data_IF_497851393430
#
_entry.id   IF_497851393430
#
_cell.length_a   1.000
_cell.length_b   1.000
_cell.length_c   1.000
_cell.angle_alpha   90.00
_cell.angle_beta   90.00
_cell.angle_gamma   90.00
#
_symmetry.space_group_name_H-M   'P 1'
#
loop_
_entity.id
_entity.type
_entity.pdbx_description
1 polymer ?
#
# COMPACT_ATOMS: atom_id res chain seq x y z
N UNK A 1 15.12 16.49 23.99
CA UNK A 1 14.74 16.90 22.96
C UNK A 1 13.64 16.29 22.24
N UNK A 2 12.80 16.29 22.30
CA UNK A 2 11.76 15.82 21.42
C UNK A 2 11.92 16.06 19.53
N UNK A 3 11.67 14.85 18.82
CA UNK A 3 11.64 15.38 17.49
C UNK A 3 10.78 15.95 17.15
N UNK A 4 10.77 17.25 16.40
CA UNK A 4 9.31 18.13 15.80
C UNK A 4 9.69 17.74 14.72
N UNK A 5 8.80 16.68 13.46
CA UNK A 5 8.50 17.27 12.59
C UNK A 5 7.72 17.23 12.27
N UNK A 6 7.74 18.52 11.22
CA UNK A 6 6.13 19.57 11.04
C UNK A 6 6.02 19.43 9.12
N UNK A 7 5.11 18.74 9.04
CA UNK A 7 4.72 18.06 7.26
C UNK A 7 3.58 18.50 6.61
N UNK A 8 3.28 19.83 5.97
CA UNK A 8 1.89 20.72 5.70
C UNK A 8 1.78 19.38 4.51
N UNK A 9 0.44 18.86 4.62
CA UNK A 9 0.15 17.69 3.14
C UNK A 9 -1.15 18.99 3.02
N UNK A 10 -1.47 19.72 3.90
CA UNK A 10 -3.29 20.87 3.50
C UNK A 10 -4.26 20.06 3.18
N UNK A 11 -4.28 18.75 3.47
CA UNK A 11 -5.33 17.20 2.93
C UNK A 11 -5.28 17.02 4.59
N UNK A 12 -7.22 16.10 4.49
CA UNK A 12 -7.14 14.84 5.94
C UNK A 12 -6.44 13.94 5.44
N UNK A 13 -5.77 13.27 6.42
CA UNK A 13 -5.02 11.81 6.46
C UNK A 13 -6.19 11.18 7.56
N UNK A 14 -6.45 9.84 7.15
CA UNK A 14 -7.18 9.22 7.93
C UNK A 14 -6.34 7.54 7.95
N UNK A 15 -5.71 7.81 6.99
CA UNK A 15 -5.11 5.97 6.98
C UNK A 15 -3.96 5.83 7.96
N UNK A 16 -3.48 4.58 8.46
CA UNK A 16 -2.28 4.43 9.38
C UNK A 16 -1.27 4.75 8.53
N UNK A 17 -0.36 5.60 8.79
CA UNK A 17 0.86 5.62 7.81
C UNK A 17 2.04 3.96 8.29
N UNK A 18 2.66 4.10 7.28
CA UNK A 18 3.49 2.94 7.08
C UNK A 18 5.37 3.55 7.28
N UNK A 19 6.04 2.58 7.87
CA UNK A 19 7.12 3.08 8.29
C UNK A 19 8.24 1.53 7.46
N UNK A 20 9.56 2.21 6.29
CA UNK A 20 9.71 1.33 5.47
C UNK A 20 11.06 1.81 5.08
N UNK A 21 12.11 1.25 4.48
CA UNK A 21 13.85 1.70 4.12
C UNK A 21 12.89 1.71 2.48
N UNK A 22 12.89 3.45 1.79
CA UNK A 22 12.12 3.28 0.41
C UNK A 22 13.66 4.15 -0.31
N UNK A 23 14.75 4.16 0.23
CA UNK A 23 15.85 4.49 -0.10
C UNK A 23 17.55 4.69 0.03
N UNK A 24 18.41 5.08 0.17
CA UNK A 24 19.45 4.35 0.28
C UNK A 24 20.18 5.45 1.45
N UNK A 25 19.92 6.26 2.03
CA UNK A 25 20.45 6.65 3.03
C UNK A 25 20.19 6.31 4.54
N UNK A 26 19.76 5.26 4.99
CA UNK A 26 19.69 4.19 5.62
C UNK A 26 18.73 4.71 7.14
N UNK A 27 18.39 5.57 6.91
CA UNK A 27 17.28 6.25 7.76
C UNK A 27 16.04 5.30 7.39
N UNK A 28 14.75 5.03 8.14
CA UNK A 28 13.64 5.02 7.61
C UNK A 28 12.29 6.36 7.31
N UNK A 29 11.23 5.98 6.03
CA UNK A 29 10.74 6.70 5.82
C UNK A 29 9.04 6.64 6.25
N UNK A 30 8.52 7.71 6.20
CA UNK A 30 7.38 7.50 6.42
C UNK A 30 6.22 7.78 5.85
N UNK A 31 5.41 7.11 4.94
CA UNK A 31 4.48 6.51 4.33
C UNK A 31 2.81 7.26 4.40
N UNK A 32 2.50 7.73 3.77
CA UNK A 32 1.32 8.19 4.05
C UNK A 32 0.37 8.12 3.13
N UNK A 33 -1.01 8.72 2.76
CA UNK A 33 -2.05 9.15 1.88
C UNK A 33 -2.72 9.99 2.31
N UNK A 34 -3.32 11.22 1.24
CA UNK A 34 -4.33 12.17 1.16
C UNK A 34 -5.53 11.37 1.30
N UNK A 35 -6.69 11.98 2.15
CA UNK A 35 -8.09 11.28 1.68
C UNK A 35 -8.99 12.34 1.01
N UNK A 36 -8.79 13.74 1.55
CA UNK A 36 -9.83 14.75 1.02
C UNK A 36 -8.53 15.09 -0.49
N UNK A 37 -9.77 16.22 -1.48
CA UNK A 37 -9.33 17.07 -2.94
C UNK A 37 -8.01 16.81 -3.31
N UNK A 38 -6.91 15.97 -2.69
CA UNK A 38 -5.59 15.45 -3.01
C UNK A 38 -5.08 14.00 -2.93
N UNK A 39 -5.06 13.59 -4.21
CA UNK A 39 -5.33 12.02 -3.64
C UNK A 39 -3.57 11.28 -4.43
N UNK A 40 -2.64 12.46 -3.36
CA UNK A 40 -1.58 11.99 -3.41
C UNK A 40 -1.24 10.98 -2.02
N UNK A 41 0.11 10.14 -2.70
CA UNK A 41 0.85 9.16 -1.75
C UNK A 41 2.43 9.97 -1.92
N UNK A 42 2.22 9.75 -0.51
CA UNK A 42 3.57 10.81 0.19
C UNK A 42 4.48 9.73 0.97
N UNK A 43 6.05 9.77 0.65
CA UNK A 43 7.24 9.66 1.20
C UNK A 43 7.86 10.47 1.67
N UNK A 44 8.03 10.90 2.73
CA UNK A 44 8.98 11.67 3.61
C UNK A 44 10.07 11.23 4.66
N UNK A 45 10.93 11.80 4.31
CA UNK A 45 12.45 11.21 5.20
C UNK A 45 12.30 12.02 6.87
N UNK A 46 12.89 11.33 7.77
CA UNK A 46 12.78 11.92 9.20
C UNK A 46 12.74 13.27 9.33
N UNK A 47 14.09 13.92 8.67
CA UNK A 47 13.72 15.49 8.56
C UNK A 47 12.70 16.76 7.86
N UNK A 48 11.74 15.54 7.44
CA UNK A 48 10.71 16.32 6.36
C UNK A 48 10.91 16.80 5.22
N UNK A 49 11.76 16.48 4.47
CA UNK A 49 12.07 16.36 3.39
C UNK A 49 11.47 15.34 2.48
N UNK A 50 10.88 15.46 1.29
CA UNK A 50 10.17 14.72 0.05
C UNK A 50 11.52 13.63 -0.02
N UNK A 51 10.87 12.23 -0.38
CA UNK A 51 11.78 11.12 -0.75
C UNK A 51 11.66 11.30 -2.54
N UNK A 52 12.68 11.25 -3.15
CA UNK A 52 12.95 11.98 -4.36
C UNK A 52 11.81 10.12 -5.69
N UNK A 53 11.15 11.50 -6.27
CA UNK A 53 9.67 10.13 -7.09
C UNK A 53 8.59 11.00 -6.61
N UNK A 54 8.27 11.43 -4.80
CA UNK A 54 7.21 11.56 -4.24
C UNK A 54 6.75 13.36 -3.66
N UNK A 55 5.77 13.55 -3.93
CA UNK A 55 4.45 12.53 -3.92
C UNK A 55 3.90 12.09 -5.14
N UNK A 56 3.53 11.28 -5.02
CA UNK A 56 2.36 10.58 -6.16
C UNK A 56 1.06 10.87 -6.62
N UNK A 57 0.74 10.56 -7.48
CA UNK A 57 -1.10 11.30 -7.51
C UNK A 57 -1.25 9.86 -7.92
N UNK A 58 -1.82 9.82 -7.08
CA UNK A 58 -3.35 8.31 -7.60
C UNK A 58 -4.54 9.06 -8.19
N UNK A 59 -5.28 7.37 -8.43
CA UNK A 59 -6.36 7.95 -9.38
C UNK A 59 -7.72 8.63 -8.57
N UNK A 60 -7.68 7.77 -7.29
CA UNK A 60 -8.87 8.63 -5.86
C UNK A 60 -8.24 8.91 -5.05
N UNK A 61 -8.90 9.02 -3.98
CA UNK A 61 -8.46 8.94 -2.53
C UNK A 61 -8.32 7.70 -1.89
N UNK A 62 -7.46 7.17 -1.04
CA UNK A 62 -6.72 6.47 -0.65
C UNK A 62 -7.60 6.03 1.53
N UNK A 63 -8.64 5.14 1.58
CA UNK A 63 -9.40 5.62 3.12
C UNK A 63 -8.11 4.61 3.82
N UNK A 64 -7.75 3.80 3.77
CA UNK A 64 -6.48 2.74 4.36
C UNK A 64 -5.31 3.32 4.12
N UNK A 65 -4.49 2.92 5.04
CA UNK A 65 -2.65 3.04 5.20
C UNK A 65 -2.08 1.88 4.19
N UNK A 66 -0.68 2.65 3.69
CA UNK A 66 -0.36 1.50 2.66
C UNK A 66 0.59 0.38 3.56
N UNK A 67 0.68 -0.86 2.77
CA UNK A 67 1.74 -2.10 2.82
C UNK A 67 3.06 -1.99 2.32
N UNK A 68 4.25 -2.43 3.33
CA UNK A 68 5.86 -2.00 2.62
C UNK A 68 5.93 -3.64 2.14
N UNK A 69 6.60 -3.19 1.05
CA UNK A 69 7.65 -5.07 0.98
C UNK A 69 8.86 -4.53 -0.24
N UNK A 70 9.70 -4.87 -0.02
CA UNK A 70 10.55 -5.53 -1.61
C UNK A 70 9.87 -6.26 -2.85
N UNK A 71 9.45 -6.11 -3.44
CA UNK A 71 8.86 -6.42 -4.38
C UNK A 71 9.27 -6.36 -6.00
N UNK A 72 10.56 -5.53 -6.23
CA UNK A 72 11.61 -5.83 -7.18
C UNK A 72 13.28 -6.34 -6.22
N UNK A 73 13.14 -6.31 -5.52
CA UNK A 73 14.22 -7.40 -5.10
C UNK A 73 15.87 -6.01 -4.77
N UNK A 74 15.39 -5.00 -4.96
CA UNK A 74 16.09 -4.10 -4.64
C UNK A 74 17.07 -3.90 -3.75
N UNK A 75 16.63 -4.03 -2.53
CA UNK A 75 16.57 -3.93 -1.00
C UNK A 75 15.97 -2.55 -0.43
N UNK A 76 14.95 -2.12 -1.35
CA UNK A 76 13.99 -0.82 -0.75
C UNK A 76 13.04 -1.44 -0.81
N UNK A 77 11.76 -1.05 0.21
CA UNK A 77 10.32 -1.07 -0.18
C UNK A 77 9.54 -0.66 -0.98
N UNK A 78 8.44 -1.34 -1.57
CA UNK A 78 7.84 -0.82 -2.62
C UNK A 78 6.87 -0.86 -1.71
N UNK A 79 5.68 0.02 -2.34
CA UNK A 79 4.11 0.50 -1.36
C UNK A 79 3.18 0.05 -2.34
N UNK A 80 2.21 -0.90 -1.58
CA UNK A 80 0.73 -0.94 -1.92
C UNK A 80 -0.14 -0.24 -1.16
N UNK A 81 -1.43 0.03 -1.87
CA UNK A 81 -2.41 0.53 -1.70
C UNK A 81 -3.76 0.68 -2.15
N UNK A 82 -4.62 0.43 -1.66
CA UNK A 82 -6.37 0.49 -2.65
C UNK A 82 -6.36 2.62 -2.59
N UNK A 83 -7.73 2.47 -3.37
CA UNK A 83 -8.00 3.71 -3.20
C UNK A 83 -9.38 3.32 -4.25
N UNK A 84 -10.40 4.67 -3.58
CA UNK A 84 -12.17 4.82 -3.62
C UNK A 84 -12.41 4.74 -4.95
N UNK A 85 -11.06 4.84 -6.29
CA UNK A 85 -11.56 4.23 -7.83
C UNK A 85 -11.09 2.91 -7.75
N UNK A 86 -11.90 2.16 -7.21
CA UNK A 86 -11.87 0.29 -7.55
C UNK A 86 -10.36 -0.53 -7.65
N UNK A 87 -8.86 0.39 -7.51
CA UNK A 87 -7.68 0.19 -7.96
C UNK A 87 -6.85 -0.32 -6.50
N UNK A 88 -6.37 -1.36 -6.95
CA UNK A 88 -4.82 -1.25 -5.62
C UNK A 88 -3.78 -1.16 -6.56
N UNK A 89 -3.01 -0.05 -6.49
CA UNK A 89 -1.51 0.02 -6.92
C UNK A 89 -0.47 -0.22 -6.19
N UNK A 90 0.21 -0.89 -6.87
CA UNK A 90 1.91 -1.04 -6.33
C UNK A 90 2.75 0.07 -7.02
N UNK A 91 3.62 1.14 -6.04
CA UNK A 91 4.33 1.95 -6.90
C UNK A 91 5.71 1.60 -6.11
N UNK A 92 6.84 1.44 -6.76
CA UNK A 92 7.73 1.20 -6.23
C UNK A 92 8.54 2.70 -5.57
N UNK A 93 9.72 2.07 -5.17
CA UNK A 93 10.94 3.02 -4.55
C UNK A 93 10.95 4.38 -5.10
N UNK A 94 10.98 4.08 -6.27
CA UNK A 94 11.17 5.26 -7.45
C UNK A 94 9.97 6.63 -7.45
N UNK A 95 8.86 5.94 -7.14
CA UNK A 95 7.59 6.61 -7.35
C UNK A 95 6.91 6.39 -8.39
N UNK A 96 7.64 5.26 -9.02
CA UNK A 96 6.86 4.60 -10.58
C UNK A 96 5.72 3.41 -10.33
N UNK A 97 4.78 3.27 -11.36
CA UNK A 97 3.63 2.41 -10.96
C UNK A 97 4.78 1.15 -11.51
N UNK A 98 4.31 0.08 -10.97
CA UNK A 98 4.61 -1.44 -11.29
C UNK A 98 3.90 -1.74 -12.42
N UNK A 99 4.49 -2.93 -13.03
CA UNK A 99 3.96 -3.17 -14.51
C UNK A 99 2.74 -3.96 -14.15
N UNK A 100 1.73 -3.91 -14.70
CA UNK A 100 0.67 -4.27 -14.68
C UNK A 100 -0.88 -3.68 -13.61
N UNK A 101 -0.07 -2.79 -12.47
CA UNK A 101 -0.59 -2.31 -12.03
C UNK A 101 -1.23 -0.98 -12.79
N UNK A 102 -2.38 -0.43 -11.99
CA UNK A 102 -3.35 -0.73 -10.98
C UNK A 102 -4.18 -1.83 -11.05
N UNK A 103 -4.38 -2.73 -10.29
CA UNK A 103 -4.94 -4.04 -10.46
C UNK A 103 -6.75 -3.47 -10.06
N UNK A 104 -7.66 -3.99 -11.08
CA UNK A 104 -8.77 -3.47 -10.84
C UNK A 104 -10.05 -4.13 -10.18
N UNK A 105 -11.20 -3.83 -9.65
CA UNK A 105 -12.44 -4.42 -9.18
C UNK A 105 -13.38 -3.71 -9.39
N UNK A 106 -14.67 -4.01 -8.75
CA UNK A 106 -15.78 -3.42 -9.25
C UNK A 106 -16.26 -2.29 -8.23
N UNK A 107 -15.74 -1.83 -6.93
CA UNK A 107 -15.70 -1.12 -6.04
C UNK A 107 -14.93 -1.09 -5.28
N UNK A 108 -14.76 -0.22 -4.48
CA UNK A 108 -13.84 0.43 -3.60
C UNK A 108 -13.00 -0.44 -2.34
N UNK A 109 -11.45 -0.10 -2.56
CA UNK A 109 -10.68 -0.86 -2.02
C UNK A 109 -10.45 -0.10 -0.74
N UNK A 110 -11.15 -0.06 0.39
CA UNK A 110 -11.07 0.42 2.03
C UNK A 110 -10.72 0.00 3.14
N UNK A 111 -10.15 -1.54 2.86
CA UNK A 111 -9.07 -2.13 3.75
C UNK A 111 -8.13 -1.77 3.60
N UNK A 112 -6.97 -1.68 4.48
CA UNK A 112 -5.53 -1.32 4.66
C UNK A 112 -4.43 -3.25 4.02
N UNK A 113 -4.26 -2.94 2.36
CA UNK A 113 -3.59 -4.10 2.34
C UNK A 113 -2.62 -4.71 3.23
N UNK A 114 -2.91 -6.15 3.09
CA UNK A 114 -1.51 -7.19 3.75
C UNK A 114 -0.55 -7.72 2.78
N UNK A 115 0.70 -7.96 3.05
CA UNK A 115 1.27 -8.60 1.81
C UNK A 115 2.03 -9.76 2.60
N UNK A 116 1.87 -11.35 2.21
CA UNK A 116 2.28 -12.36 2.62
C UNK A 116 3.69 -12.47 1.72
N UNK A 117 5.13 -12.67 2.10
CA UNK A 117 5.86 -13.44 1.16
C UNK A 117 6.59 -14.72 1.64
N UNK A 118 5.99 -15.46 0.65
CA UNK A 118 6.44 -17.07 0.60
C UNK A 118 7.83 -17.55 -0.16
N UNK A 119 8.70 -16.50 0.04
CA UNK A 119 9.99 -16.91 -0.50
C UNK A 119 10.79 -16.24 -1.98
N UNK A 120 9.52 -16.91 -2.84
CA UNK A 120 10.14 -16.57 -4.31
C UNK A 120 8.90 -15.47 -4.61
N UNK A 121 7.69 -15.37 -4.10
CA UNK A 121 6.56 -14.77 -4.29
C UNK A 121 6.31 -13.78 -3.25
N UNK A 122 5.83 -12.70 -3.57
CA UNK A 122 4.66 -11.90 -2.82
C UNK A 122 3.13 -12.08 -3.23
N UNK A 123 2.41 -11.56 -2.64
CA UNK A 123 1.12 -11.98 -2.71
C UNK A 123 0.82 -10.69 -2.02
N UNK A 124 -0.81 -9.99 -2.51
CA UNK A 124 -0.98 -9.01 -2.34
C UNK A 124 -3.17 -9.11 -1.94
N UNK A 125 -2.94 -9.03 -1.09
CA UNK A 125 -4.16 -9.39 0.27
C UNK A 125 -5.16 -7.92 0.46
N UNK A 126 -6.21 -7.77 -0.53
CA UNK A 126 -6.66 -6.45 -0.13
C UNK A 126 -8.60 -7.05 -0.02
N UNK A 127 -9.26 -6.20 0.64
CA UNK A 127 -10.72 -6.41 0.91
C UNK A 127 -11.27 -5.50 0.28
N UNK A 128 -12.88 -5.47 -0.57
CA UNK A 128 -13.00 -4.96 -1.78
C UNK A 128 -14.52 -4.25 -1.09
N UNK A 129 -15.05 -3.10 -1.78
CA UNK A 129 -16.88 -3.20 -1.08
C UNK A 129 -17.37 -3.59 -1.74
N UNK A 130 -17.22 -5.09 -3.04
CA UNK A 130 -17.74 -5.71 -3.67
C UNK A 130 -17.86 -6.83 -2.75
N UNK A 131 -18.01 -7.27 -2.26
CA UNK A 131 -18.06 -8.29 -1.03
C UNK A 131 -16.90 -9.38 -1.43
N UNK A 132 -15.92 -8.98 -1.92
CA UNK A 132 -14.82 -10.12 -2.34
C UNK A 132 -13.36 -9.50 -1.51
N UNK A 133 -12.51 -10.73 -1.08
CA UNK A 133 -11.48 -10.59 -0.53
C UNK A 133 -10.72 -11.52 -1.65
N UNK A 134 -9.19 -10.36 -2.43
CA UNK A 134 -9.13 -10.24 -3.61
C UNK A 134 -7.21 -10.65 -2.93
N UNK A 135 -6.46 -11.89 -3.61
CA UNK A 135 -5.22 -11.86 -3.93
C UNK A 135 -4.91 -11.93 -5.32
N UNK A 136 -4.22 -10.55 -5.16
CA UNK A 136 -3.01 -10.64 -6.23
C UNK A 136 -1.77 -11.11 -6.38
N UNK A 137 -1.55 -11.32 -7.27
CA UNK A 137 0.12 -11.63 -8.05
C UNK A 137 0.89 -10.71 -7.80
N UNK A 138 2.32 -10.41 -7.28
CA UNK A 138 3.07 -9.56 -7.92
C UNK A 138 3.39 -8.82 -9.09
N UNK A 139 2.44 -9.45 -9.91
CA UNK A 139 2.63 -8.86 -11.45
C UNK A 139 1.66 -8.16 -12.51
N UNK A 140 0.54 -7.84 -10.94
CA UNK A 140 -0.99 -7.48 -11.27
C UNK A 140 -1.98 -8.06 -11.44
N UNK A 141 -1.67 -9.65 -11.59
CA UNK A 141 -2.38 -11.15 -12.50
C UNK A 141 -3.78 -11.31 -11.10
N UNK A 142 -4.80 -11.53 -11.27
CA UNK A 142 -5.45 -11.82 -10.03
C UNK A 142 -5.19 -13.51 -9.88
N UNK A 143 -4.54 -13.53 -8.56
CA UNK A 143 -4.78 -14.96 -8.44
C UNK A 143 -5.61 -16.16 -7.96
N UNK A 144 -6.82 -15.74 -6.87
CA UNK A 144 -8.00 -15.77 -6.78
C UNK A 144 -8.60 -14.62 -5.85
N UNK A 145 -10.19 -14.79 -5.84
CA UNK A 145 -11.17 -14.27 -5.12
C UNK A 145 -11.98 -15.14 -4.23
N UNK A 146 -11.99 -14.58 -2.76
CA UNK A 146 -13.15 -15.24 -1.79
C UNK A 146 -14.25 -14.23 -2.02
N UNK A 147 -15.74 -14.54 -2.34
CA UNK A 147 -16.90 -14.21 -2.30
C UNK A 147 -17.63 -13.80 -0.72
N UNK A 148 -17.69 -13.37 0.35
CA UNK A 148 -18.03 -13.07 1.73
C UNK A 148 -19.42 -12.62 1.79
N UNK A 149 -20.18 -12.45 2.37
CA UNK A 149 -21.59 -11.87 2.55
C UNK A 149 -21.84 -10.55 2.50
N UNK A 150 -20.53 -9.72 3.06
CA UNK A 150 -20.72 -7.72 2.39
C UNK A 150 -19.25 -7.71 2.49
N UNK A 151 -19.27 -6.16 2.63
CA UNK A 151 -17.96 -5.71 2.17
C UNK A 151 -16.97 -5.85 3.15
N UNK A 152 -15.66 -6.39 2.54
CA UNK A 152 -14.42 -6.10 3.35
C UNK A 152 -13.74 -5.32 3.59
N UNK A 153 -13.84 -4.83 4.75
CA UNK A 153 -13.40 -3.15 4.90
C UNK A 153 -12.66 -3.49 6.26
N UNK A 154 -11.52 -4.80 6.66
CA UNK A 154 -10.52 -5.19 7.65
C UNK A 154 -9.26 -5.85 6.72
N UNK A 155 -8.56 -5.20 7.34
CA UNK A 155 -6.96 -5.69 6.79
C UNK A 155 -6.80 -7.21 7.21
N UNK A 156 -6.89 -8.32 6.31
CA UNK A 156 -6.69 -9.55 6.51
C UNK A 156 -4.78 -9.57 7.87
N UNK A 157 -5.04 -11.14 8.10
CA UNK A 157 -3.79 -11.21 8.64
C UNK A 157 -3.44 -12.94 8.57
N UNK A 158 -2.65 -13.03 8.40
CA UNK A 158 -1.60 -14.31 8.40
C UNK A 158 -0.73 -15.16 9.77
N UNK A 159 -0.82 -16.34 9.69
CA UNK A 159 -0.47 -16.77 10.95
C UNK A 159 0.09 -18.45 10.27
N UNK A 160 1.87 -18.55 10.53
CA UNK A 160 2.17 -19.55 9.98
C UNK A 160 2.27 -20.50 10.81
N UNK A 161 1.39 -21.84 10.43
CA UNK A 161 1.14 -22.99 11.26
C UNK A 161 1.49 -24.22 10.64
N UNK A 162 2.21 -24.93 11.50
CA UNK A 162 3.30 -25.85 10.64
C UNK A 162 3.76 -26.17 9.49
N UNK A 163 4.60 -24.93 9.28
CA UNK A 163 4.91 -24.35 8.24
C UNK A 163 4.55 -24.33 7.04
N UNK A 164 2.79 -23.98 6.78
CA UNK A 164 2.16 -23.58 6.07
C UNK A 164 1.76 -22.39 6.24
N UNK A 165 1.25 -21.28 5.79
CA UNK A 165 0.75 -20.07 5.78
C UNK A 165 -0.29 -19.84 5.03
N UNK A 166 -1.24 -19.83 6.08
CA UNK A 166 -2.55 -19.67 6.21
C UNK A 166 -3.89 -18.44 6.21
#
# INVERSE_FOLDING_TARGET
>A
MGLKLDYETEVYLIGTPAIGNLDDDGDMEIVFSGYSSNNKLFVINPDGSDVSGFPVELGEKAKAGPALADFNENGKDDIVIGTDDDHVYLIYDDGSTAPGFPFTATDKFQAAPSIVDIGEEKIIFSGNNDNNLYAINSDGGLRFSVLTGDNVNTSPSFVNINDNIH
#
